data_IF_259361359132
#
_entry.id   IF_259361359132
#
_cell.length_a   1.000
_cell.length_b   1.000
_cell.length_c   1.000
_cell.angle_alpha   90.00
_cell.angle_beta   90.00
_cell.angle_gamma   90.00
#
_symmetry.space_group_name_H-M   'P 1'
#
loop_
_entity.id
_entity.type
_entity.pdbx_description
1 polymer ?
#
# COMPACT_ATOMS: atom_id res chain seq x y z
N UNK A 1 -5.91 -0.44 -0.44
CA UNK A 1 -6.85 0.16 0.27
C UNK A 1 -5.94 0.43 1.72
N UNK A 2 -5.61 0.12 2.55
CA UNK A 2 -5.23 -0.13 4.34
C UNK A 2 -3.98 1.53 3.57
N UNK A 3 -3.47 1.39 3.09
CA UNK A 3 -1.55 1.81 2.71
C UNK A 3 -2.42 3.48 2.16
N UNK A 4 -3.44 3.17 0.87
CA UNK A 4 -3.86 4.49 0.70
C UNK A 4 -4.68 5.29 1.11
N UNK A 5 -5.64 4.89 2.30
CA UNK A 5 -6.20 5.60 3.70
C UNK A 5 -5.38 6.19 4.66
N UNK A 6 -4.07 5.42 4.92
CA UNK A 6 -2.59 5.79 5.77
C UNK A 6 -2.29 6.82 4.80
N UNK A 7 -1.84 7.06 3.80
CA UNK A 7 -1.10 8.35 2.97
C UNK A 7 -1.69 9.29 2.87
N UNK A 8 -3.38 9.08 2.86
CA UNK A 8 -4.17 10.61 2.86
C UNK A 8 -4.25 11.14 4.39
N UNK A 9 -4.47 10.05 5.55
CA UNK A 9 -4.15 10.42 6.55
C UNK A 9 -3.36 11.05 6.74
N UNK A 10 -1.96 10.84 6.96
CA UNK A 10 -0.55 11.48 7.07
C UNK A 10 -0.47 12.42 6.39
N UNK A 11 -1.44 12.84 5.12
CA UNK A 11 -1.23 13.75 3.96
C UNK A 11 -2.18 15.11 4.87
N UNK A 12 -3.17 14.66 5.20
CA UNK A 12 -3.93 15.31 5.92
C UNK A 12 -3.49 16.12 6.98
N UNK A 13 -2.76 15.32 8.07
CA UNK A 13 -1.81 15.31 9.42
C UNK A 13 -0.44 16.57 8.80
N UNK A 14 -0.46 16.65 7.35
CA UNK A 14 1.24 17.49 7.46
C UNK A 14 2.07 16.41 7.53
N UNK A 15 1.80 15.33 7.39
CA UNK A 15 3.07 14.80 7.61
C UNK A 15 3.88 13.79 6.49
N UNK A 16 3.21 14.52 5.36
CA UNK A 16 3.46 13.79 4.03
C UNK A 16 3.51 14.64 3.19
N UNK A 17 4.22 14.81 1.81
CA UNK A 17 3.91 15.75 0.98
C UNK A 17 2.28 15.56 0.03
N UNK A 18 1.35 16.65 -0.71
CA UNK A 18 0.65 16.23 -1.33
C UNK A 18 1.13 15.60 -2.53
N UNK A 19 2.59 15.16 -2.98
CA UNK A 19 3.10 14.65 -4.63
C UNK A 19 3.02 13.65 -4.09
N UNK A 20 3.88 13.08 -2.71
CA UNK A 20 3.60 12.02 -2.17
C UNK A 20 2.41 11.07 -2.26
N UNK A 21 1.66 11.74 -1.52
CA UNK A 21 0.65 10.98 -1.30
C UNK A 21 -0.37 10.58 -2.87
N UNK A 22 -0.73 11.78 -3.69
CA UNK A 22 -1.04 11.36 -4.45
C UNK A 22 -0.19 10.33 -5.57
N UNK A 23 0.80 10.21 -5.47
CA UNK A 23 1.75 9.06 -6.19
C UNK A 23 1.34 7.71 -5.05
N UNK A 24 1.18 7.55 -3.86
CA UNK A 24 1.22 6.41 -3.64
C UNK A 24 -0.64 6.05 -3.37
N UNK A 25 -1.19 7.15 -3.84
CA UNK A 25 -2.52 6.72 -3.88
C UNK A 25 -2.97 6.08 -4.85
N UNK A 26 -2.37 6.74 -6.06
CA UNK A 26 -3.09 6.23 -7.79
C UNK A 26 -1.79 4.61 -7.53
N UNK A 27 -0.57 4.67 -7.24
CA UNK A 27 -0.36 2.88 -7.03
C UNK A 27 -1.06 1.92 -6.38
N UNK A 28 -1.90 2.64 -4.84
CA UNK A 28 -2.74 1.46 -4.39
C UNK A 28 -3.68 1.48 -5.33
N UNK A 29 -4.36 2.63 -5.86
CA UNK A 29 -5.50 2.41 -6.81
C UNK A 29 -5.46 1.37 -8.24
N UNK A 30 -3.97 1.08 -8.31
CA UNK A 30 -3.41 0.10 -9.48
C UNK A 30 -3.26 -1.41 -9.20
N UNK A 31 -2.95 -1.18 -7.42
CA UNK A 31 -3.14 -2.73 -7.28
C UNK A 31 -4.40 -3.44 -7.00
N UNK A 32 -5.49 -2.11 -6.26
CA UNK A 32 -6.68 -2.46 -6.16
C UNK A 32 -7.37 -3.18 -7.35
N UNK A 33 -7.27 -2.29 -8.43
CA UNK A 33 -7.84 -2.80 -9.76
C UNK A 33 -7.22 -4.31 -10.11
N UNK A 34 -5.89 -5.09 -9.21
CA UNK A 34 -5.59 -6.45 -9.95
C UNK A 34 -4.18 -5.97 -10.84
N UNK A 35 -4.07 -4.78 -11.26
CA UNK A 35 -2.76 -4.36 -12.32
C UNK A 35 -1.93 -5.01 -12.02
N UNK A 36 -1.23 -4.63 -10.90
CA UNK A 36 -0.27 -4.96 -10.35
C UNK A 36 0.24 -6.50 -9.40
N UNK A 37 -0.79 -7.61 -9.66
CA UNK A 37 -1.28 -8.64 -8.99
C UNK A 37 -0.30 -9.47 -8.95
N UNK A 38 0.74 -9.37 -10.54
CA UNK A 38 1.98 -10.45 -10.35
C UNK A 38 2.80 -9.93 -9.24
N UNK A 39 3.00 -8.89 -8.72
CA UNK A 39 4.23 -8.68 -8.00
C UNK A 39 3.98 -9.17 -6.80
N UNK A 40 2.95 -9.84 -6.33
CA UNK A 40 2.84 -10.19 -4.99
C UNK A 40 2.86 -11.85 -4.84
N UNK A 41 4.02 -12.41 -4.72
CA UNK A 41 4.78 -14.06 -4.87
C UNK A 41 4.26 -14.76 -3.67
N UNK A 42 4.19 -13.78 -2.56
CA UNK A 42 4.45 -14.37 -1.31
C UNK A 42 3.01 -14.99 -0.75
N UNK A 43 3.01 -16.36 -0.35
CA UNK A 43 2.50 -17.75 -0.21
C UNK A 43 1.74 -17.10 1.29
N UNK A 44 0.56 -18.61 1.93
CA UNK A 44 -0.16 -18.02 3.50
C UNK A 44 0.70 -18.50 4.27
N UNK A 45 1.72 -19.33 3.72
CA UNK A 45 2.53 -20.04 4.97
C UNK A 45 3.77 -19.02 5.46
N UNK A 46 3.81 -18.06 5.85
CA UNK A 46 4.89 -17.12 6.21
C UNK A 46 4.53 -16.92 7.72
N UNK A 47 5.55 -15.82 8.14
CA UNK A 47 5.17 -15.47 9.65
C UNK A 47 3.40 -15.11 10.24
N UNK A 48 3.47 -15.22 11.45
CA UNK A 48 1.84 -15.41 11.82
C UNK A 48 1.55 -14.08 11.98
N UNK A 49 2.89 -13.35 12.09
CA UNK A 49 1.96 -11.57 12.23
C UNK A 49 1.88 -11.01 10.63
N UNK A 50 2.10 -11.48 9.42
CA UNK A 50 1.61 -10.86 7.91
C UNK A 50 2.70 -10.13 7.92
N UNK A 51 3.69 -9.93 8.61
CA UNK A 51 4.72 -8.79 8.32
C UNK A 51 5.51 -8.60 6.95
N UNK A 52 5.43 -9.74 6.20
CA UNK A 52 6.22 -10.17 4.96
C UNK A 52 5.15 -9.85 3.88
N UNK A 53 4.11 -10.01 4.05
CA UNK A 53 3.07 -9.48 3.37
C UNK A 53 2.64 -7.65 3.45
N UNK A 54 2.81 -7.45 4.42
CA UNK A 54 2.91 -6.08 5.12
C UNK A 54 3.75 -5.07 4.35
N UNK A 55 4.66 -5.32 4.27
CA UNK A 55 5.78 -4.94 3.82
C UNK A 55 6.05 -5.47 2.11
N UNK A 56 5.00 -6.23 1.53
CA UNK A 56 5.26 -6.34 0.19
C UNK A 56 4.35 -5.49 -0.31
N UNK A 57 3.36 -4.87 0.62
CA UNK A 57 2.42 -4.16 -0.15
C UNK A 57 2.73 -2.51 0.13
#
# INVERSE_FOLDING_TARGET
>A
VVKKAAAVANAALGRLSPEKEALISRVCDEIAQGQLSAHFPLKVWQTGSGTQTNMNV
#
